data_IF_050910839316
#
_entry.id   IF_050910839316
#
_cell.length_a   1.000
_cell.length_b   1.000
_cell.length_c   1.000
_cell.angle_alpha   90.00
_cell.angle_beta   90.00
_cell.angle_gamma   90.00
#
_symmetry.space_group_name_H-M   'P 1'
#
loop_
_entity.id
_entity.type
_entity.pdbx_description
1 polymer ?
#
# COMPACT_ATOMS: atom_id res chain seq x y z
N UNK A 1 17.49 13.72 24.94
CA UNK A 1 17.02 13.03 23.59
C UNK A 1 17.20 12.22 23.39
N UNK A 2 16.43 10.95 24.66
CA UNK A 2 16.91 9.29 24.71
C UNK A 2 16.26 8.44 23.65
N UNK A 3 15.10 8.64 23.79
CA UNK A 3 14.08 7.14 23.01
C UNK A 3 13.95 7.16 21.94
N UNK A 4 14.52 8.54 20.67
CA UNK A 4 13.92 8.67 19.23
C UNK A 4 15.49 8.26 18.68
N UNK A 5 16.42 8.78 19.46
CA UNK A 5 18.17 8.19 19.32
C UNK A 5 18.23 6.63 18.88
N UNK A 6 17.76 6.09 20.25
CA UNK A 6 17.58 4.89 20.46
C UNK A 6 16.52 3.52 19.11
N UNK A 7 15.22 4.51 18.81
CA UNK A 7 14.36 3.52 17.84
C UNK A 7 15.37 3.63 16.75
N UNK A 8 16.23 5.15 16.10
CA UNK A 8 16.51 5.47 15.37
C UNK A 8 18.00 4.15 14.99
N UNK A 9 18.76 4.09 16.24
CA UNK A 9 19.93 2.93 15.99
C UNK A 9 19.30 1.64 15.64
N UNK A 10 18.24 0.96 16.60
CA UNK A 10 17.77 -0.34 15.90
C UNK A 10 17.36 -0.61 15.10
N UNK A 11 16.49 0.25 14.08
CA UNK A 11 16.33 0.33 13.10
C UNK A 11 17.22 0.34 11.91
N UNK A 12 18.16 0.98 11.93
CA UNK A 12 19.59 0.62 11.40
C UNK A 12 19.83 -0.17 11.63
N UNK A 13 19.98 -1.31 12.75
CA UNK A 13 20.86 -2.04 12.80
C UNK A 13 20.01 -3.21 12.20
N UNK A 14 18.99 -3.15 12.36
CA UNK A 14 17.54 -3.97 11.79
C UNK A 14 17.74 -4.46 10.03
N UNK A 15 17.89 -2.92 9.53
CA UNK A 15 18.20 -2.60 7.81
C UNK A 15 19.40 -3.30 7.64
N UNK A 16 20.62 -2.75 8.05
CA UNK A 16 22.16 -3.37 8.07
C UNK A 16 22.01 -5.07 7.90
N UNK A 17 21.19 -5.81 9.11
CA UNK A 17 21.58 -6.91 9.13
C UNK A 17 20.15 -8.01 8.08
N UNK A 18 19.43 -7.40 7.69
CA UNK A 18 18.43 -8.41 7.60
C UNK A 18 17.88 -7.94 5.70
N UNK A 19 18.22 -6.55 5.62
CA UNK A 19 18.55 -6.05 3.79
C UNK A 19 17.44 -6.75 3.00
N UNK A 20 15.76 -6.16 3.12
CA UNK A 20 14.61 -7.04 3.11
C UNK A 20 13.86 -6.52 1.89
N UNK A 21 14.16 -7.36 0.41
CA UNK A 21 13.32 -7.50 -0.35
C UNK A 21 11.74 -8.08 0.28
N UNK A 22 10.97 -7.67 0.69
CA UNK A 22 9.92 -7.90 0.46
C UNK A 22 8.65 -7.72 -0.53
N UNK A 23 7.70 -8.66 -0.51
CA UNK A 23 6.90 -9.07 -1.86
C UNK A 23 5.43 -8.81 -1.04
N UNK A 24 4.64 -7.78 -1.51
CA UNK A 24 3.12 -7.88 -1.54
C UNK A 24 2.71 -8.16 -2.37
N UNK A 25 1.49 -9.55 -2.32
CA UNK A 25 0.60 -10.06 -3.37
C UNK A 25 -0.68 -9.37 -3.31
N UNK A 26 -1.58 -9.20 -3.34
CA UNK A 26 -3.13 -9.06 -3.25
C UNK A 26 -4.15 -9.08 -3.82
N UNK A 27 -4.92 -10.33 -3.75
CA UNK A 27 -6.14 -10.49 -5.23
C UNK A 27 -7.39 -9.96 -4.59
N UNK A 28 -7.48 -9.43 -5.22
CA UNK A 28 -9.32 -9.33 -5.19
C UNK A 28 -10.23 -9.66 -5.62
N UNK A 29 -11.40 -10.52 -5.86
CA UNK A 29 -12.13 -10.61 -6.41
C UNK A 29 -13.31 -10.14 -6.63
N UNK A 30 -14.18 -10.38 -7.81
CA UNK A 30 -15.33 -9.83 -7.66
C UNK A 30 -15.96 -10.11 -9.41
N UNK A 31 -17.16 -9.05 -9.01
CA UNK A 31 -17.92 -8.77 -10.56
C UNK A 31 -17.85 -7.08 -10.69
N UNK A 32 -16.77 -6.81 -12.12
CA UNK A 32 -17.20 -5.91 -12.96
C UNK A 32 -18.43 -6.04 -14.22
N UNK A 33 -19.04 -5.14 -14.25
CA UNK A 33 -19.81 -4.90 -15.33
C UNK A 33 -20.80 -6.53 -15.43
N UNK A 34 -21.22 -7.41 -14.43
CA UNK A 34 -21.90 -8.69 -14.29
C UNK A 34 -20.80 -9.45 -14.99
N UNK A 35 -19.55 -9.51 -15.09
CA UNK A 35 -18.63 -10.36 -15.52
C UNK A 35 -17.37 -10.60 -14.11
N UNK A 36 -17.19 -11.98 -14.40
CA UNK A 36 -16.23 -12.07 -13.22
C UNK A 36 -15.07 -11.50 -13.48
N UNK A 37 -14.35 -10.86 -12.50
CA UNK A 37 -12.98 -10.10 -12.74
C UNK A 37 -12.02 -10.03 -11.38
N UNK A 38 -10.60 -10.17 -11.55
CA UNK A 38 -9.85 -10.21 -10.23
C UNK A 38 -9.11 -8.89 -10.46
N UNK A 39 -9.14 -8.27 -9.30
CA UNK A 39 -7.72 -6.88 -9.26
C UNK A 39 -6.96 -7.72 -8.68
N UNK A 40 -5.60 -7.73 -9.30
CA UNK A 40 -4.50 -7.86 -8.67
C UNK A 40 -3.38 -6.53 -8.10
N UNK A 41 -2.89 -6.64 -6.69
CA UNK A 41 -1.73 -5.69 -6.75
C UNK A 41 -0.50 -6.66 -6.17
N UNK A 42 0.86 -6.34 -7.04
CA UNK A 42 2.11 -6.73 -7.02
C UNK A 42 2.87 -5.26 -6.42
N UNK A 43 3.87 -5.57 -5.47
CA UNK A 43 5.04 -4.44 -4.93
C UNK A 43 5.51 -5.34 -4.47
N UNK A 44 6.78 -4.76 -5.19
CA UNK A 44 8.14 -5.02 -3.96
C UNK A 44 8.98 -3.82 -3.53
N UNK A 45 9.39 -4.63 -2.69
CA UNK A 45 9.67 -3.00 -1.60
C UNK A 45 11.11 -3.53 -0.83
N UNK A 46 12.70 -2.74 -0.59
CA UNK A 46 13.50 -3.38 0.07
C UNK A 46 13.90 -3.28 1.14
N UNK A 47 12.98 -2.40 1.94
CA UNK A 47 12.74 -1.80 3.42
C UNK A 47 11.64 -1.87 3.85
N UNK A 48 10.83 -2.83 4.63
CA UNK A 48 9.60 -2.48 5.24
C UNK A 48 9.44 -1.59 6.54
N UNK A 49 10.38 -1.32 6.93
CA UNK A 49 10.33 -0.54 8.41
C UNK A 49 10.50 1.36 7.32
N UNK A 50 11.23 0.55 6.38
CA UNK A 50 11.53 2.68 5.85
C UNK A 50 10.05 2.78 5.25
N UNK A 51 9.55 2.01 4.21
CA UNK A 51 8.06 1.78 3.83
C UNK A 51 7.05 2.51 5.15
N UNK A 52 7.08 1.22 5.94
CA UNK A 52 6.20 2.07 6.75
C UNK A 52 6.42 3.17 7.64
N UNK A 53 7.48 3.29 8.13
CA UNK A 53 7.89 4.79 8.66
C UNK A 53 7.83 5.98 8.08
N UNK A 54 7.92 5.66 6.52
CA UNK A 54 8.12 6.83 5.07
C UNK A 54 6.07 7.21 5.21
N UNK A 55 5.27 6.07 5.38
CA UNK A 55 3.70 6.26 4.85
C UNK A 55 2.72 6.72 6.73
N UNK A 56 4.02 6.77 7.81
CA UNK A 56 3.31 7.41 8.90
C UNK A 56 3.65 8.86 8.63
N UNK A 57 5.19 9.11 8.47
CA UNK A 57 5.69 10.55 8.38
C UNK A 57 4.50 11.00 7.49
N UNK A 58 4.59 10.68 6.13
CA UNK A 58 3.37 11.58 5.27
C UNK A 58 2.28 12.03 5.97
N UNK A 59 1.44 10.76 6.44
CA UNK A 59 0.04 10.65 7.41
C UNK A 59 0.61 12.05 8.28
N UNK A 60 1.62 11.91 9.44
CA UNK A 60 1.86 12.88 10.24
C UNK A 60 2.08 14.03 9.89
N UNK A 61 2.54 14.28 8.72
CA UNK A 61 2.92 15.72 7.81
C UNK A 61 2.10 16.11 7.26
N UNK A 62 0.65 15.53 6.97
CA UNK A 62 -0.42 16.11 6.40
C UNK A 62 -1.38 16.17 7.69
N UNK A 63 -1.75 15.68 8.70
CA UNK A 63 -2.44 16.01 9.97
C UNK A 63 -1.62 17.29 10.45
N UNK A 64 -0.69 17.68 10.56
CA UNK A 64 0.06 18.97 11.20
C UNK A 64 -0.68 20.02 10.19
N UNK A 65 -0.20 19.63 8.61
CA UNK A 65 -0.60 20.81 7.63
C UNK A 65 -2.41 21.48 7.74
N UNK A 66 -2.78 20.56 8.25
CA UNK A 66 -4.32 20.41 7.96
C UNK A 66 -5.06 20.81 9.33
N UNK A 67 -4.45 20.66 10.46
CA UNK A 67 -4.71 21.12 11.58
C UNK A 67 -5.69 19.94 12.36
N UNK A 68 -5.60 18.74 11.70
CA UNK A 68 -6.82 17.79 11.95
C UNK A 68 -6.90 17.37 13.46
N UNK A 69 -8.03 17.35 14.31
CA UNK A 69 -8.07 16.91 15.43
C UNK A 69 -9.12 15.80 15.59
N UNK A 70 -8.26 14.45 16.00
CA UNK A 70 -9.27 13.42 16.29
C UNK A 70 -8.56 12.55 15.79
N UNK A 71 -9.14 10.79 16.00
CA UNK A 71 -8.70 9.89 14.99
C UNK A 71 -9.35 9.92 13.43
N UNK A 72 -8.51 9.46 12.70
CA UNK A 72 -8.40 8.92 11.49
C UNK A 72 -8.26 7.75 10.54
N UNK A 73 -8.61 7.25 9.63
CA UNK A 73 -8.18 6.23 8.51
C UNK A 73 -7.22 6.85 7.83
N UNK A 74 -5.88 6.12 7.42
CA UNK A 74 -4.97 6.77 6.30
C UNK A 74 -5.83 7.19 5.56
N UNK A 75 -6.78 6.48 4.72
CA UNK A 75 -7.82 6.57 3.80
C UNK A 75 -8.54 7.90 3.74
N UNK A 76 -8.86 8.65 5.30
CA UNK A 76 -9.51 9.91 5.42
C UNK A 76 -8.59 10.57 5.56
N UNK A 77 -6.85 10.81 5.48
CA UNK A 77 -6.12 11.69 5.39
C UNK A 77 -5.67 12.26 4.15
N UNK A 78 -5.51 11.05 3.43
CA UNK A 78 -4.66 10.92 1.99
C UNK A 78 -5.07 9.84 1.32
N UNK A 79 -5.61 10.36 0.11
CA UNK A 79 -6.13 9.76 -1.24
C UNK A 79 -5.05 9.01 -1.61
N UNK A 80 -5.74 7.44 -1.81
CA UNK A 80 -5.00 6.50 -2.08
C UNK A 80 -3.74 6.64 -3.38
N UNK A 81 -4.20 7.18 -4.16
CA UNK A 81 -3.38 7.92 -5.18
C UNK A 81 -1.99 8.81 -5.17
N UNK A 82 -2.56 9.79 -4.23
CA UNK A 82 -1.29 10.66 -3.94
C UNK A 82 -0.65 9.96 -2.87
N UNK A 83 -0.93 9.41 -1.70
CA UNK A 83 -0.14 8.45 -1.27
C UNK A 83 1.23 7.27 -1.92
N UNK A 84 0.39 6.68 -3.02
CA UNK A 84 1.47 5.93 -3.91
C UNK A 84 2.35 6.74 -4.70
N UNK A 85 1.84 7.75 -5.17
CA UNK A 85 2.28 8.66 -6.26
C UNK A 85 4.00 9.05 -5.37
N UNK A 86 3.81 9.59 -4.12
CA UNK A 86 4.74 9.96 -3.10
C UNK A 86 5.56 9.14 -2.84
N UNK A 87 5.17 7.87 -2.40
CA UNK A 87 6.44 6.78 -2.19
C UNK A 87 7.30 6.50 -3.16
N UNK A 88 6.11 5.77 -4.55
CA UNK A 88 6.90 6.20 -5.93
C UNK A 88 8.10 7.18 -5.87
N UNK A 89 7.86 8.32 -5.87
CA UNK A 89 9.12 9.12 -6.08
C UNK A 89 10.41 9.50 -5.19
N UNK A 90 9.36 8.83 -3.78
CA UNK A 90 10.75 8.59 -2.68
C UNK A 90 11.35 7.21 -3.24
N UNK A 91 11.30 6.32 -4.47
CA UNK A 91 11.71 5.30 -5.10
C UNK A 91 12.16 4.34 -3.84
N UNK A 92 10.85 3.71 -3.52
CA UNK A 92 10.37 3.01 -2.08
C UNK A 92 9.94 1.48 -2.67
N UNK A 93 9.34 1.66 -3.39
CA UNK A 93 8.69 0.27 -4.67
C UNK A 93 9.87 0.24 -5.59
N UNK A 94 10.96 -1.06 -5.92
CA UNK A 94 11.31 -2.15 -6.95
C UNK A 94 10.37 -2.14 -7.56
N UNK A 95 9.11 -2.34 -7.24
CA UNK A 95 8.24 -3.07 -8.25
C UNK A 95 6.93 -2.49 -7.57
N UNK A 96 6.63 -1.84 -8.39
CA UNK A 96 4.56 -1.58 -8.08
C UNK A 96 3.79 -2.19 -9.51
N UNK A 97 3.27 -2.92 -9.13
CA UNK A 97 1.76 -3.17 -10.43
C UNK A 97 0.97 -3.37 -9.95
N UNK A 98 -0.71 -2.89 -11.01
CA UNK A 98 -1.70 -3.03 -10.11
C UNK A 98 -2.60 -3.34 -11.59
N UNK A 99 -3.12 -4.85 -11.91
CA UNK A 99 -3.77 -5.26 -12.81
C UNK A 99 -5.08 -5.63 -12.85
N UNK A 100 -6.25 -5.46 -13.38
CA UNK A 100 -7.68 -6.44 -13.89
C UNK A 100 -7.13 -7.19 -14.96
N UNK A 101 -7.61 -8.55 -14.37
CA UNK A 101 -7.80 -9.30 -14.78
C UNK A 101 -9.37 -9.79 -15.17
N UNK A 102 -10.08 -9.23 -16.03
CA UNK A 102 -11.47 -10.14 -16.62
C UNK A 102 -11.00 -11.63 -16.67
N UNK A 103 -11.97 -12.21 -15.91
CA UNK A 103 -11.90 -13.92 -16.11
C UNK A 103 -12.94 -14.23 -17.03
N UNK A 104 -12.24 -13.98 -18.33
CA UNK A 104 -12.99 -14.47 -19.73
C UNK A 104 -13.14 -15.90 -19.72
N UNK A 105 -12.86 -16.99 -18.72
CA UNK A 105 -13.36 -18.16 -18.57
C UNK A 105 -14.84 -18.82 -18.05
N UNK A 106 -14.68 -17.36 -16.79
CA UNK A 106 -16.43 -17.52 -15.97
C UNK A 106 -17.39 -17.58 -16.79
N UNK A 107 -17.50 -18.83 -17.69
CA UNK A 107 -19.53 -18.79 -18.25
C UNK A 107 -20.70 -17.70 -17.54
N UNK A 108 -20.59 -17.26 -18.65
CA UNK A 108 -21.96 -16.33 -18.99
C UNK A 108 -22.96 -16.86 -17.67
N UNK A 109 -23.25 -15.91 -16.68
CA UNK A 109 -24.48 -15.79 -15.83
C UNK A 109 -25.48 -15.75 -16.59
N UNK A 110 -25.90 -17.12 -17.08
CA UNK A 110 -27.60 -17.09 -17.47
C UNK A 110 -27.91 -16.50 -16.10
N UNK A 111 -28.52 -15.81 -16.05
CA UNK A 111 -29.81 -14.70 -14.74
C UNK A 111 -30.88 -15.69 -15.07
N UNK A 112 -31.36 -16.59 -14.36
CA UNK A 112 -32.11 -17.33 -14.80
C UNK A 112 -33.42 -17.58 -15.67
N UNK A 113 -33.78 -18.55 -16.63
CA UNK A 113 -34.96 -18.65 -17.11
C UNK A 113 -35.93 -18.82 -16.42
N UNK A 114 -37.17 -18.22 -16.61
CA UNK A 114 -37.95 -18.30 -15.86
C UNK A 114 -38.93 -18.71 -16.75
#
# INVERSE_FOLDING_TARGET
GGAAQTLIAFSQQLTRQEGEQQHLFMVAKGLLAGQPAALQLQIRFTNSYQLTGTIAALAAHHVLCTHRVGLYWLTDLLPIKVLLSQLNALALFSHFHIHCQLDNNAVNFQEGAL
#
